data_IF_892933329828
#
_entry.id   IF_892933329828
#
_cell.length_a   1.000
_cell.length_b   1.000
_cell.length_c   1.000
_cell.angle_alpha   90.00
_cell.angle_beta   90.00
_cell.angle_gamma   90.00
#
_symmetry.space_group_name_H-M   'P 1'
#
loop_
_entity.id
_entity.type
_entity.pdbx_description
1 polymer ?
#
# COMPACT_ATOMS: atom_id res chain seq x y z
N UNK A 1 -8.67 15.61 -7.49
CA UNK A 1 -7.01 15.15 -7.62
C UNK A 1 -7.22 14.46 -6.17
N UNK A 2 -7.00 12.78 -5.80
CA UNK A 2 -6.67 11.79 -5.23
C UNK A 2 -5.03 12.24 -4.88
N UNK A 3 -4.35 13.07 -4.29
CA UNK A 3 -3.25 13.28 -3.55
C UNK A 3 -2.89 11.42 -3.27
N UNK A 4 -2.60 10.84 -4.31
CA UNK A 4 -1.83 9.42 -3.74
C UNK A 4 -0.65 9.73 -2.78
N UNK A 5 -0.20 9.46 -1.55
CA UNK A 5 0.70 10.03 -0.54
C UNK A 5 1.75 8.89 -1.24
N UNK A 6 2.81 9.35 -1.55
CA UNK A 6 3.76 9.04 -1.84
C UNK A 6 4.19 7.07 -1.25
N UNK A 7 4.29 6.53 -2.07
CA UNK A 7 4.22 5.05 -1.55
C UNK A 7 4.84 4.75 -0.30
N UNK A 8 3.68 4.56 0.79
CA UNK A 8 4.05 4.33 1.67
C UNK A 8 5.14 3.10 2.36
N UNK A 9 6.14 2.78 2.77
CA UNK A 9 7.11 1.47 2.89
C UNK A 9 6.07 0.53 3.47
N UNK A 10 6.16 -0.72 3.01
CA UNK A 10 5.10 -1.82 4.00
C UNK A 10 5.18 -1.94 5.18
N UNK A 11 6.80 -1.68 5.63
CA UNK A 11 7.36 -1.39 6.76
C UNK A 11 6.30 -0.79 7.96
N UNK A 12 6.26 0.64 7.81
CA UNK A 12 5.09 1.50 8.09
C UNK A 12 3.91 1.58 7.94
N UNK A 13 2.93 0.58 7.16
CA UNK A 13 1.99 0.29 7.14
C UNK A 13 1.82 -0.86 8.10
N UNK A 14 2.72 -1.54 8.59
CA UNK A 14 2.68 -2.62 9.65
C UNK A 14 2.87 -1.61 11.14
N UNK A 15 3.21 -0.84 10.76
CA UNK A 15 3.19 -0.13 12.36
C UNK A 15 2.24 0.88 12.62
N UNK A 16 0.75 0.60 11.92
CA UNK A 16 0.00 1.66 11.33
C UNK A 16 -1.01 2.31 12.88
N UNK A 17 -1.15 3.12 13.09
CA UNK A 17 -1.95 3.33 14.45
C UNK A 17 -2.96 4.32 13.98
N UNK A 18 -4.21 4.19 14.84
CA UNK A 18 -5.16 5.05 14.91
C UNK A 18 -5.01 6.66 14.91
N UNK A 19 -5.33 7.60 13.94
CA UNK A 19 -5.18 8.69 14.53
C UNK A 19 -5.92 9.31 15.92
N UNK A 20 -7.07 8.31 15.83
CA UNK A 20 -8.17 8.91 16.80
C UNK A 20 -7.55 8.38 18.08
N UNK A 21 -7.09 7.11 18.38
CA UNK A 21 -7.06 6.67 19.60
C UNK A 21 -5.37 6.48 19.75
N UNK A 22 -4.58 6.03 19.03
CA UNK A 22 -3.32 5.93 19.13
C UNK A 22 -2.94 4.33 18.92
N UNK A 23 -4.52 3.24 19.15
CA UNK A 23 -4.24 1.82 18.83
C UNK A 23 -3.73 1.50 17.57
N UNK A 24 -3.17 0.24 17.68
CA UNK A 24 -2.38 -0.04 16.34
C UNK A 24 -3.87 -0.65 15.76
N UNK A 25 -4.16 -0.30 14.25
CA UNK A 25 -5.01 -1.06 13.35
C UNK A 25 -4.70 -2.41 12.76
N UNK A 26 -5.67 -2.81 12.18
CA UNK A 26 -5.42 -4.20 11.79
C UNK A 26 -6.19 -4.63 10.29
N UNK A 27 -5.51 -4.83 9.66
CA UNK A 27 -5.88 -4.82 8.09
C UNK A 27 -6.90 -5.71 7.87
N UNK A 28 -8.62 -5.04 7.39
CA UNK A 28 -9.17 -5.71 7.48
C UNK A 28 -9.74 -6.28 5.51
N UNK A 29 -9.05 -5.37 4.66
CA UNK A 29 -9.65 -5.68 3.43
C UNK A 29 -8.03 -5.46 2.54
N UNK A 30 -7.97 -6.20 1.30
CA UNK A 30 -7.07 -5.23 0.37
C UNK A 30 -8.14 -5.55 -0.83
N UNK A 31 -8.43 -4.67 -1.47
CA UNK A 31 -8.97 -4.40 -3.12
C UNK A 31 -7.49 -4.09 -4.01
N UNK A 32 -8.36 -3.99 -5.42
CA UNK A 32 -7.70 -4.07 -6.56
C UNK A 32 -8.06 -2.11 -6.65
N UNK A 33 -6.59 -1.72 -6.40
CA UNK A 33 -6.69 -0.46 -6.96
C UNK A 33 -6.55 -0.01 -8.52
N UNK A 34 -6.32 0.67 -8.92
CA UNK A 34 -5.30 1.25 -10.44
C UNK A 34 -4.08 0.52 -10.47
N UNK A 35 -4.19 0.97 -11.64
CA UNK A 35 -3.06 0.05 -12.14
C UNK A 35 -1.38 0.15 -11.75
N UNK A 36 -0.69 -1.02 -11.02
CA UNK A 36 0.08 -0.95 -10.26
C UNK A 36 0.27 -0.84 -8.87
N UNK A 37 -1.38 -0.45 -8.66
CA UNK A 37 -1.49 -0.67 -6.79
C UNK A 37 -2.52 -1.20 -6.36
N UNK A 38 -2.53 -1.56 -5.37
CA UNK A 38 -3.35 -2.29 -4.41
C UNK A 38 -4.06 -1.09 -3.09
N UNK A 39 -5.14 -1.22 -3.54
CA UNK A 39 -6.30 -0.55 -1.76
C UNK A 39 -6.27 -1.43 -0.84
N UNK A 40 -5.27 -0.85 0.71
CA UNK A 40 -5.62 -1.72 1.72
C UNK A 40 -6.16 -0.80 2.91
N UNK A 41 -7.29 -1.23 3.40
CA UNK A 41 -8.25 -1.05 4.35
C UNK A 41 -7.83 -1.81 5.59
N UNK A 42 -7.78 -0.82 6.60
CA UNK A 42 -7.19 -0.70 7.99
C UNK A 42 -8.25 -0.33 8.88
N UNK A 43 -8.66 -1.14 10.06
CA UNK A 43 -9.81 -0.74 10.98
C UNK A 43 -9.25 -0.62 12.05
N UNK A 44 -9.72 -0.40 13.12
CA UNK A 44 -9.60 0.06 14.98
C UNK A 44 -10.35 -0.53 15.49
N UNK A 45 -10.34 -1.55 16.10
CA UNK A 45 -11.04 -2.75 17.14
C UNK A 45 -11.67 -1.65 18.43
N UNK A 46 -10.79 -0.73 18.15
CA UNK A 46 -10.81 0.17 19.82
C UNK A 46 -11.92 1.04 19.35
N UNK A 47 -12.62 2.23 18.18
CA UNK A 47 -13.26 3.62 17.66
C UNK A 47 -13.68 2.95 16.75
N UNK A 48 -13.63 1.81 16.04
CA UNK A 48 -14.17 1.52 14.32
C UNK A 48 -13.44 2.69 13.13
N UNK A 49 -12.46 2.97 13.29
CA UNK A 49 -12.01 3.88 12.74
C UNK A 49 -11.50 3.23 12.05
N UNK A 50 -11.60 3.34 10.27
CA UNK A 50 -10.97 3.25 8.94
C UNK A 50 -9.83 3.75 8.36
N UNK A 51 -9.36 3.20 8.11
CA UNK A 51 -7.97 4.22 6.71
C UNK A 51 -7.89 3.41 5.74
N UNK A 52 -7.24 3.88 4.45
CA UNK A 52 -7.55 3.52 3.26
C UNK A 52 -6.39 4.33 2.55
N UNK A 53 -5.01 2.77 2.20
CA UNK A 53 -3.60 3.13 1.91
C UNK A 53 -3.61 2.59 0.34
N UNK A 54 -3.52 3.42 -0.15
CA UNK A 54 -3.14 2.94 -1.56
C UNK A 54 -1.44 2.52 -1.49
N UNK A 55 -1.29 1.68 -2.05
CA UNK A 55 0.24 0.71 -1.80
C UNK A 55 0.60 0.26 -3.06
N UNK A 56 2.21 0.43 -3.89
CA UNK A 56 2.25 0.18 -4.97
C UNK A 56 2.27 -1.59 -4.86
N UNK A 57 1.40 -2.53 -6.12
CA UNK A 57 1.88 -3.45 -6.05
C UNK A 57 3.17 -4.17 -6.22
N UNK A 58 2.95 -5.21 -5.88
CA UNK A 58 4.66 -6.27 -6.22
C UNK A 58 4.98 -6.07 -7.59
N UNK A 59 5.42 -5.57 -8.43
CA UNK A 59 6.29 -5.17 -9.37
C UNK A 59 6.10 -6.67 -10.15
N UNK A 60 6.42 -8.39 -9.77
CA UNK A 60 6.15 -9.26 -9.92
C UNK A 60 4.55 -9.53 -10.63
N UNK A 61 4.04 -9.17 -9.80
CA UNK A 61 2.75 -9.08 -9.64
C UNK A 61 1.67 -8.52 -10.84
N UNK A 62 2.45 -6.92 -10.58
CA UNK A 62 1.69 -6.07 -11.26
C UNK A 62 1.60 -6.18 -12.72
N UNK A 63 2.58 -7.05 -13.50
CA UNK A 63 2.40 -7.16 -15.02
C UNK A 63 3.77 -6.39 -15.67
N UNK A 64 4.50 -6.25 -14.86
CA UNK A 64 5.79 -5.34 -15.13
C UNK A 64 7.17 -6.23 -15.34
N UNK A 65 6.42 -7.11 -16.36
CA UNK A 65 7.83 -8.38 -16.84
C UNK A 65 8.92 -7.39 -16.97
N UNK A 66 9.13 -6.37 -17.45
CA UNK A 66 10.16 -5.72 -17.86
C UNK A 66 11.99 -5.97 -17.29
N UNK A 67 11.16 -5.96 -15.92
CA UNK A 67 12.56 -6.50 -14.72
C UNK A 67 12.84 -7.71 -14.60
N UNK A 68 11.37 -8.96 -14.99
CA UNK A 68 12.13 -10.71 -15.16
C UNK A 68 12.38 -10.74 -16.46
N UNK A 69 12.72 -9.63 -17.37
CA UNK A 69 13.23 -10.17 -18.62
C UNK A 69 15.06 -9.18 -19.12
N UNK A 70 15.21 -8.63 -17.68
CA UNK A 70 16.37 -8.53 -18.05
C UNK A 70 17.07 -7.01 -18.61
N UNK A 71 15.89 -6.29 -18.81
CA UNK A 71 16.37 -5.16 -19.59
C UNK A 71 16.71 -4.05 -18.43
N UNK A 72 17.60 -4.12 -17.45
CA UNK A 72 18.64 -3.40 -16.58
C UNK A 72 19.26 -2.58 -17.63
N UNK A 73 18.95 -1.68 -18.13
CA UNK A 73 20.02 -0.35 -18.84
C UNK A 73 20.70 0.11 -17.60
N UNK A 74 22.29 0.16 -17.77
CA UNK A 74 22.84 1.05 -16.63
C UNK A 74 22.43 2.36 -16.58
N UNK A 75 22.63 3.07 -15.62
CA UNK A 75 22.65 4.75 -16.05
C UNK A 75 24.22 5.06 -16.30
N UNK A 76 23.67 6.09 -17.50
CA UNK A 76 24.73 7.13 -17.86
C UNK A 76 25.15 8.01 -17.29
#
# INVERSE_FOLDING_TARGET
>A
MTDYPAAIPLLAIRELRCPKCRTRMMLARISPGPTGFELRTFGCAKCNHVEKIAIASDPVKSGDVGWLVGELQPPT
#
